data_IF_973008792264
#
_entry.id   IF_973008792264
#
_cell.length_a   1.000
_cell.length_b   1.000
_cell.length_c   1.000
_cell.angle_alpha   90.00
_cell.angle_beta   90.00
_cell.angle_gamma   90.00
#
_symmetry.space_group_name_H-M   'P 1'
#
loop_
_entity.id
_entity.type
_entity.pdbx_description
1 polymer ?
#
# COMPACT_ATOMS: atom_id res chain seq x y z
N UNK A 1 16.29 -12.18 18.65
CA UNK A 1 15.12 -11.73 17.66
C UNK A 1 15.04 -11.39 17.04
N UNK A 2 13.83 -11.70 15.93
CA UNK A 2 14.03 -11.31 15.17
C UNK A 2 12.53 -10.08 15.33
N UNK A 3 12.75 -8.73 14.68
CA UNK A 3 11.73 -8.36 14.65
C UNK A 3 11.06 -8.04 13.23
N UNK A 4 9.90 -8.40 13.08
CA UNK A 4 9.42 -8.57 11.58
C UNK A 4 8.86 -6.73 11.63
N UNK A 5 9.68 -5.96 10.83
CA UNK A 5 9.65 -4.72 10.34
C UNK A 5 8.05 -4.60 9.47
N UNK A 6 7.08 -4.54 9.82
CA UNK A 6 5.90 -4.35 8.96
C UNK A 6 5.39 -3.13 8.92
N UNK A 7 4.81 -2.31 7.75
CA UNK A 7 3.71 -1.15 7.97
C UNK A 7 2.62 -1.22 7.23
N UNK A 8 1.70 -1.23 7.73
CA UNK A 8 0.21 -0.56 7.05
C UNK A 8 0.28 0.39 5.85
N UNK A 9 -0.13 -0.46 5.06
CA UNK A 9 -0.25 0.87 3.65
C UNK A 9 -1.38 1.90 4.06
N UNK A 10 -1.13 2.95 3.78
CA UNK A 10 -2.21 3.85 3.61
C UNK A 10 -2.88 4.61 1.94
N UNK A 11 -4.02 4.43 2.23
CA UNK A 11 -5.04 5.37 1.21
C UNK A 11 -3.96 6.51 0.51
N UNK A 12 -3.70 6.64 -0.78
CA UNK A 12 -3.06 7.91 -0.75
C UNK A 12 -4.47 8.83 -1.11
N UNK A 13 -5.78 7.96 -0.93
CA UNK A 13 -6.73 9.20 -0.95
C UNK A 13 -7.08 9.68 0.09
N UNK A 14 -7.23 9.22 0.70
CA UNK A 14 -7.71 9.72 1.87
C UNK A 14 -6.73 9.49 3.38
N UNK A 15 -5.49 8.85 3.11
CA UNK A 15 -4.83 8.56 3.85
C UNK A 15 -4.51 7.78 5.22
N UNK A 16 -5.57 7.33 5.50
CA UNK A 16 -6.61 6.06 6.44
C UNK A 16 -5.66 4.79 5.83
N UNK A 17 -5.58 4.14 6.83
CA UNK A 17 -4.57 3.03 6.68
C UNK A 17 -5.76 2.29 6.52
N UNK A 18 -5.29 1.11 5.32
CA UNK A 18 -5.95 0.09 5.00
C UNK A 18 -6.01 -1.17 5.69
N UNK A 19 -6.22 -2.27 4.80
CA UNK A 19 -6.41 -3.48 5.43
C UNK A 19 -4.85 -4.52 5.27
N UNK A 20 -3.81 -3.62 4.36
CA UNK A 20 -2.76 -4.54 3.68
C UNK A 20 -1.59 -3.93 4.55
N UNK A 21 -0.79 -4.73 4.51
CA UNK A 21 0.65 -4.66 5.33
C UNK A 21 1.64 -5.19 4.62
N UNK A 22 2.83 -4.24 4.11
CA UNK A 22 3.96 -4.83 3.44
C UNK A 22 5.01 -4.79 4.54
N UNK A 23 5.73 -5.22 4.51
CA UNK A 23 7.05 -5.46 5.19
C UNK A 23 8.50 -5.02 3.74
N UNK A 24 9.93 -4.96 3.88
CA UNK A 24 10.58 -4.27 3.80
C UNK A 24 11.25 -4.60 2.15
N UNK A 25 10.83 -6.09 2.48
CA UNK A 25 11.04 -7.30 1.29
C UNK A 25 9.95 -7.37 0.63
N UNK A 26 9.04 -6.61 0.76
CA UNK A 26 7.71 -6.82 -0.54
C UNK A 26 7.82 -6.05 -1.48
N UNK A 27 7.69 -6.74 -2.74
CA UNK A 27 7.49 -5.77 -3.88
C UNK A 27 5.74 -5.88 -4.56
N UNK A 28 5.66 -5.15 -4.96
CA UNK A 28 4.02 -5.05 -5.71
C UNK A 28 4.29 -4.35 -6.49
N UNK A 29 3.38 -4.70 -7.35
CA UNK A 29 3.33 -4.04 -9.14
C UNK A 29 2.09 -4.13 -9.70
N UNK A 30 1.71 -2.92 -10.06
CA UNK A 30 0.21 -2.85 -10.29
C UNK A 30 -0.73 -3.58 -9.10
N UNK A 31 -0.65 -3.28 -7.94
CA UNK A 31 -1.51 -3.78 -6.59
C UNK A 31 -2.98 -3.13 -6.65
N UNK A 32 -3.85 -3.68 -6.95
CA UNK A 32 -5.21 -2.58 -6.51
C UNK A 32 -5.35 -2.60 -5.40
N UNK A 33 -5.04 -1.25 -4.53
CA UNK A 33 -5.25 -1.20 -2.89
C UNK A 33 -6.70 -0.29 -3.01
N UNK A 34 -7.27 -1.59 -2.19
CA UNK A 34 -8.50 -1.03 -1.99
C UNK A 34 -8.81 -0.05 -0.43
N UNK A 35 -9.51 0.67 -0.32
CA UNK A 35 -9.60 1.17 1.09
C UNK A 35 -11.10 1.60 0.92
N UNK A 36 -11.33 0.67 2.17
CA UNK A 36 -13.08 0.32 3.10
C UNK A 36 -13.23 2.07 3.79
N UNK A 37 -12.39 2.53 3.70
CA UNK A 37 -12.82 4.55 4.04
C UNK A 37 -13.45 4.83 3.09
N UNK A 38 -12.79 5.40 2.15
CA UNK A 38 -13.01 6.14 0.87
C UNK A 38 -13.61 5.27 -0.17
N UNK A 39 -13.39 3.85 0.28
CA UNK A 39 -14.72 2.65 -0.97
C UNK A 39 -13.78 3.11 -2.44
N UNK A 40 -12.59 3.18 -2.51
CA UNK A 40 -12.10 3.37 -3.74
C UNK A 40 -11.02 2.57 -4.11
N UNK A 41 -10.44 1.95 -5.04
CA UNK A 41 -9.50 1.10 -5.51
C UNK A 41 -8.04 1.86 -6.16
N UNK A 42 -7.04 1.71 -5.73
CA UNK A 42 -6.07 2.99 -6.67
C UNK A 42 -4.91 1.64 -6.51
N UNK A 43 -4.30 2.07 -7.68
CA UNK A 43 -3.34 0.96 -7.83
C UNK A 43 -1.82 1.58 -7.86
N UNK A 44 -1.20 0.56 -7.11
CA UNK A 44 0.15 1.28 -6.72
C UNK A 44 1.14 0.41 -7.20
N UNK A 45 2.61 1.06 -6.43
CA UNK A 45 3.39 0.26 -6.67
C UNK A 45 4.00 0.13 -5.43
N UNK A 46 5.07 -1.31 -4.94
CA UNK A 46 5.50 -0.92 -3.66
C UNK A 46 6.86 -1.45 -3.79
N UNK A 47 7.68 -0.80 -2.94
CA UNK A 47 9.04 -1.37 -2.82
C UNK A 47 9.78 -0.99 -2.06
N UNK A 48 10.09 -1.61 -0.70
CA UNK A 48 11.54 -1.02 0.31
C UNK A 48 10.36 -0.06 1.18
N UNK A 49 9.19 -0.64 1.36
CA UNK A 49 8.39 0.00 2.07
C UNK A 49 7.94 1.70 1.33
N UNK A 50 7.98 1.69 0.17
CA UNK A 50 7.98 2.81 -0.67
C UNK A 50 6.33 2.51 -1.82
N UNK A 51 5.62 3.52 -1.17
CA UNK A 51 4.47 3.47 -2.02
C UNK A 51 4.23 4.51 -3.07
N UNK A 52 4.39 3.74 -4.37
CA UNK A 52 3.97 5.29 -5.41
C UNK A 52 2.71 4.52 -6.21
N UNK A 53 1.62 5.90 -6.23
CA UNK A 53 0.62 5.80 -7.19
C UNK A 53 0.59 5.44 -8.68
N UNK A 54 0.32 4.61 -8.96
CA UNK A 54 -0.29 4.88 -10.27
C UNK A 54 -1.29 5.34 -11.10
N UNK A 55 -0.81 6.53 -11.80
CA UNK A 55 -1.94 7.48 -12.57
C UNK A 55 -2.01 6.46 -13.81
N UNK A 56 -3.42 6.60 -13.88
CA UNK A 56 -3.91 6.18 -15.30
C UNK A 56 -4.15 7.19 -16.25
N UNK A 57 -4.27 7.25 -17.32
CA UNK A 57 -5.16 8.12 -17.74
C UNK A 57 -6.66 8.13 -18.06
#
# INVERSE_FOLDING_TARGET
>A
MEKINSEWVCCPVCGNKTRDKIRKDTVLVHYPLYCPKCKRETLINAKKLHITVIKEP
#
